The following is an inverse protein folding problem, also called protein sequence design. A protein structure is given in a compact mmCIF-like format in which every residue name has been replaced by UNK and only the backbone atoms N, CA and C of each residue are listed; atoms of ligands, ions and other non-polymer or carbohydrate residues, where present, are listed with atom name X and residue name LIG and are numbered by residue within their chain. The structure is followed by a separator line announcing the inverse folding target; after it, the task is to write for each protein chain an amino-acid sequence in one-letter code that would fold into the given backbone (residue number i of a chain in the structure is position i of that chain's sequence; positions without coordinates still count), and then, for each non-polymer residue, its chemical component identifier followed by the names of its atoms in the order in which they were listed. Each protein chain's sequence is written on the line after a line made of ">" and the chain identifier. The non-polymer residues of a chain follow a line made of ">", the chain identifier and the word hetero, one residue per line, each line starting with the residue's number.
data_IF_174421382513
#
_entry.id   IF_174421382513
#
_cell.length_a   1.000
_cell.length_b   1.000
_cell.length_c   1.000
_cell.angle_alpha   90.00
_cell.angle_beta   90.00
_cell.angle_gamma   90.00
#
_symmetry.space_group_name_H-M   'P 1'
#
loop_
_entity.id
_entity.type
_entity.pdbx_description
1 polymer ?
#
# COMPACT_ATOMS: atom_id res chain seq x y z
N UNK A 1 -5.46 -4.15 15.00
CA UNK A 1 -5.15 -5.11 15.68
C UNK A 1 -5.46 -5.44 16.92
N UNK A 2 -4.05 -4.79 17.44
CA UNK A 2 -4.69 -5.34 19.46
C UNK A 2 -6.19 -4.16 20.07
N UNK A 3 -6.59 -3.40 19.11
CA UNK A 3 -7.95 -2.50 19.65
C UNK A 3 -9.12 -3.94 19.43
N UNK A 4 -8.77 -4.44 18.33
CA UNK A 4 -9.79 -5.91 18.33
C UNK A 4 -9.45 -7.31 19.11
N UNK A 5 -8.72 -6.96 19.43
CA UNK A 5 -8.36 -8.58 20.47
C UNK A 5 -8.65 -7.83 21.90
N UNK A 6 -8.62 -6.85 21.91
CA UNK A 6 -9.09 -6.23 23.27
C UNK A 6 -10.50 -5.84 23.24
N UNK A 7 -11.38 -6.61 21.44
CA UNK A 7 -12.89 -6.02 21.71
C UNK A 7 -13.55 -4.26 21.77
N UNK A 8 -12.20 -3.44 21.57
CA UNK A 8 -12.54 -1.75 21.12
C UNK A 8 -13.44 -1.97 19.67
N UNK A 9 -12.83 -2.75 18.76
CA UNK A 9 -13.37 -2.85 17.06
C UNK A 9 -13.84 -4.15 16.89
N UNK A 10 -14.74 -4.45 15.98
CA UNK A 10 -15.64 -5.26 15.93
C UNK A 10 -15.40 -5.42 13.91
N UNK A 11 -16.34 -6.69 13.78
CA UNK A 11 -16.69 -7.20 12.30
C UNK A 11 -16.92 -5.68 11.74
N UNK A 12 -18.13 -4.71 12.04
CA UNK A 12 -18.49 -3.89 12.02
C UNK A 12 -17.84 -2.99 11.30
N UNK A 13 -16.90 -3.01 12.34
CA UNK A 13 -15.61 -1.43 12.32
C UNK A 13 -14.30 -1.72 10.59
N UNK A 14 -14.46 -2.91 10.44
CA UNK A 14 -13.12 -3.29 9.68
C UNK A 14 -13.35 -2.79 8.21
N UNK A 15 -14.58 -2.01 7.79
CA UNK A 15 -14.41 -1.33 6.80
C UNK A 15 -13.72 -0.16 6.08
N UNK A 16 -14.13 0.69 8.20
CA UNK A 16 -13.84 2.20 8.47
C UNK A 16 -12.68 2.33 8.79
N UNK A 17 -12.14 0.94 9.21
CA UNK A 17 -10.64 1.14 10.21
C UNK A 17 -9.45 1.09 8.63
N UNK A 18 -10.16 0.48 7.37
CA UNK A 18 -8.97 0.85 5.96
C UNK A 18 -9.62 2.14 5.33
N UNK A 19 -10.88 1.95 5.55
CA UNK A 19 -11.13 3.44 4.60
C UNK A 19 -11.23 5.18 5.23
N UNK A 20 -10.55 4.93 6.88
CA UNK A 20 -10.87 5.83 7.26
C UNK A 20 -9.54 6.35 8.08
N UNK A 21 -9.44 5.02 8.94
CA UNK A 21 -8.59 5.51 10.26
C UNK A 21 -7.39 5.39 9.33
N UNK A 22 -7.02 4.29 8.75
CA UNK A 22 -6.07 4.50 7.93
C UNK A 22 -5.65 5.22 6.34
N UNK A 23 -6.83 5.93 6.20
CA UNK A 23 -6.75 7.27 5.02
C UNK A 23 -6.22 8.09 5.84
N UNK A 24 -6.56 8.60 7.26
CA UNK A 24 -5.94 9.62 7.94
C UNK A 24 -4.61 9.45 8.27
N UNK A 25 -4.12 8.21 8.37
CA UNK A 25 -2.66 7.52 9.32
C UNK A 25 -1.76 8.04 8.15
N UNK A 26 -2.42 7.70 6.63
CA UNK A 26 -1.52 8.03 5.33
C UNK A 26 -1.35 8.82 4.69
N UNK A 27 -2.06 10.00 5.32
CA UNK A 27 -2.27 11.30 5.42
C UNK A 27 -1.46 12.23 6.01
N UNK A 28 -1.52 11.57 7.45
CA UNK A 28 -0.25 11.95 8.22
C UNK A 28 1.24 11.81 7.85
N UNK A 29 1.62 10.48 7.47
CA UNK A 29 2.44 9.54 7.19
C UNK A 29 3.38 10.24 5.66
N UNK A 30 2.40 10.66 4.68
CA UNK A 30 2.65 11.41 3.88
C UNK A 30 3.22 12.91 4.14
N UNK A 31 2.57 14.07 4.94
CA UNK A 31 3.06 15.14 5.64
C UNK A 31 4.27 14.98 6.30
N UNK A 32 4.74 13.84 7.05
CA UNK A 32 5.75 13.55 7.88
C UNK A 32 7.01 13.44 6.78
N UNK A 33 7.09 12.30 6.12
CA UNK A 33 7.95 12.06 4.68
C UNK A 33 8.16 13.26 4.18
N UNK A 34 7.61 14.13 3.81
CA UNK A 34 7.71 15.62 2.76
C UNK A 34 7.89 16.45 3.69
N UNK A 35 7.22 16.67 5.00
CA UNK A 35 7.96 18.11 6.14
C UNK A 35 9.26 17.56 6.77
N UNK A 36 9.89 16.59 6.83
CA UNK A 36 10.86 16.03 7.72
C UNK A 36 12.11 15.21 6.75
N UNK A 37 11.78 15.17 5.20
CA UNK A 37 12.02 14.33 4.73
C UNK A 37 13.11 12.88 5.08
N UNK A 38 12.06 12.45 5.71
CA UNK A 38 12.75 11.13 5.68
C UNK A 38 12.84 9.94 5.06
N UNK A 39 14.24 9.35 5.72
CA UNK A 39 14.89 8.24 4.45
C UNK A 39 13.55 7.24 4.46
N UNK A 40 13.26 6.48 3.17
CA UNK A 40 13.31 4.62 3.44
C UNK A 40 13.76 3.79 4.45
N UNK A 41 13.22 2.80 5.32
CA UNK A 41 13.70 2.14 5.98
C UNK A 41 13.75 0.56 5.41
N UNK A 42 14.74 0.31 5.24
CA UNK A 42 14.61 -1.23 4.78
C UNK A 42 14.95 -1.30 3.50
N UNK A 43 14.93 -0.44 2.31
CA UNK A 43 14.75 -0.11 1.16
C UNK A 43 15.52 -1.38 0.47
N UNK A 44 14.31 -1.97 -0.73
CA UNK A 44 14.66 -2.91 -1.63
C UNK A 44 15.33 -2.80 -3.11
N UNK A 45 16.08 -1.04 -2.62
CA UNK A 45 16.47 -0.25 -4.09
C UNK A 45 15.17 -0.50 -4.88
N UNK A 46 15.28 0.05 -6.17
CA UNK A 46 14.61 0.63 -7.21
C UNK A 46 13.61 -0.92 -7.34
N UNK A 47 13.53 -1.84 -6.73
CA UNK A 47 12.64 -3.10 -6.94
C UNK A 47 11.47 -3.29 -5.86
N UNK A 48 12.02 -2.30 -4.96
CA UNK A 48 10.63 -2.16 -4.03
C UNK A 48 9.59 -1.53 -4.53
N UNK A 49 8.49 -2.36 -3.58
CA UNK A 49 7.17 -1.91 -4.40
C UNK A 49 6.72 -0.74 -4.24
N UNK A 50 7.31 0.17 -2.92
CA UNK A 50 6.88 1.63 -2.33
C UNK A 50 8.08 2.11 -1.84
N UNK A 51 8.76 3.00 -1.54
CA UNK A 51 9.57 3.30 -0.33
C UNK A 51 9.29 3.36 0.84
N UNK A 52 8.00 3.80 1.46
CA UNK A 52 7.28 3.51 2.39
C UNK A 52 6.10 2.86 2.89
N UNK A 53 5.49 2.44 1.79
CA UNK A 53 4.23 1.84 2.19
C UNK A 53 3.53 0.80 1.38
N UNK A 54 3.41 -0.39 1.65
CA UNK A 54 2.52 -2.09 1.16
C UNK A 54 1.50 -1.85 1.30
N UNK A 55 1.00 -1.74 2.67
CA UNK A 55 0.00 -2.11 3.24
C UNK A 55 -1.59 -1.56 1.93
N UNK A 56 -1.72 0.16 1.20
CA UNK A 56 -2.56 0.46 0.74
C UNK A 56 -2.68 0.33 -0.53
N UNK A 57 -1.62 -0.67 -1.10
CA UNK A 57 -1.41 -0.87 -2.22
C UNK A 57 -2.06 -2.50 -2.92
N UNK A 58 -2.08 -3.08 -1.42
CA UNK A 58 -2.93 -4.51 -1.17
C UNK A 58 -4.16 -4.05 -0.86
N UNK A 59 -4.61 -3.19 -0.01
CA UNK A 59 -6.23 -2.74 0.30
C UNK A 59 -6.60 -2.17 -1.40
N UNK A 60 -6.14 -0.95 -1.87
CA UNK A 60 -6.47 -0.57 -2.98
C UNK A 60 -6.69 -1.25 -3.77
N UNK A 61 -5.92 -2.71 -4.31
CA UNK A 61 -5.82 -3.43 -5.51
C UNK A 61 -6.98 -4.13 -5.07
N UNK A 62 -7.50 -4.41 -3.74
CA UNK A 62 -8.82 -5.07 -3.46
C UNK A 62 -9.95 -4.33 -3.19
N UNK A 63 -9.98 -3.16 -3.76
CA UNK A 63 -11.09 -1.83 -3.77
C UNK A 63 -11.53 -2.15 -5.35
N UNK A 64 -10.18 -2.42 -5.92
CA UNK A 64 -10.55 -2.19 -7.45
C UNK A 64 -11.11 -3.37 -7.84
N UNK A 65 -11.31 -4.85 -7.45
CA UNK A 65 -11.87 -5.66 -8.12
C UNK A 65 -12.89 -5.87 -8.44
N UNK A 66 -13.04 -6.69 -9.90
CA UNK A 66 -14.22 -5.99 -10.54
C UNK A 66 -14.60 -4.63 -11.16
N UNK A 67 -14.11 -3.56 -11.00
CA UNK A 67 -14.21 -2.62 -11.36
C UNK A 67 -14.44 -2.16 -12.82
N UNK A 68 -15.68 -1.62 -13.31
CA UNK A 68 -15.77 -1.71 -14.58
C UNK A 68 -14.67 -1.70 -15.90
N UNK A 69 -14.33 -0.17 -15.64
CA UNK A 69 -13.17 0.78 -16.35
C UNK A 69 -11.57 0.56 -15.76
N UNK A 70 -11.50 0.93 -14.87
CA UNK A 70 -9.95 0.80 -14.36
C UNK A 70 -10.16 -0.53 -13.79
N UNK A 71 -8.68 -0.67 -14.69
CA UNK A 71 -7.52 -1.73 -15.24
C UNK A 71 -6.12 -1.44 -14.19
N UNK A 72 -5.35 -2.48 -14.28
CA UNK A 72 -3.70 -2.46 -13.86
C UNK A 72 -3.11 -1.66 -15.00
N UNK A 73 -3.47 -1.97 -16.22
CA UNK A 73 -2.84 -0.89 -17.12
C UNK A 73 -3.19 0.74 -17.30
N UNK A 74 -3.99 1.17 -16.72
CA UNK A 74 -5.04 2.48 -15.94
C UNK A 74 -4.06 3.16 -15.59
N UNK A 75 -2.97 3.21 -14.76
CA UNK A 75 -2.01 3.43 -14.79
C UNK A 75 -1.19 4.40 -15.83
N UNK A 76 -1.11 3.96 -16.15
CA UNK A 76 -0.44 4.80 -17.47
C UNK A 76 -1.11 5.56 -18.08
N UNK A 77 -2.56 6.04 -17.93
CA UNK A 77 -3.50 7.07 -18.29
C UNK A 77 -3.63 8.38 -17.83
N UNK A 78 -3.12 9.26 -17.50
CA UNK A 78 -3.42 10.44 -16.90
C UNK A 78 -4.58 10.71 -16.79
N UNK A 79 -5.39 10.72 -16.82
CA UNK A 79 -6.87 11.25 -16.74
C UNK A 79 -7.51 9.96 -16.40
N UNK A 80 -7.10 8.66 -15.96
CA UNK A 80 -7.77 7.58 -15.22
C UNK A 80 -6.90 8.02 -13.67
N UNK A 81 -5.95 9.00 -13.68
CA UNK A 81 -5.06 9.14 -12.48
C UNK A 81 -5.86 10.59 -12.14
N UNK A 82 -6.93 10.77 -12.34
CA UNK A 82 -7.93 12.17 -11.61
C UNK A 82 -7.74 12.49 -10.56
N UNK A 83 -7.59 13.52 -9.87
CA UNK A 83 -7.42 13.60 -8.72
C UNK A 83 -8.73 13.50 -7.87
N UNK A 84 -10.11 13.06 -8.40
CA UNK A 84 -11.48 12.29 -7.70
C UNK A 84 -11.53 10.72 -7.48
N UNK A 85 -10.42 10.43 -8.54
CA UNK A 85 -10.39 8.39 -8.38
C UNK A 85 -8.71 8.49 -7.63
N UNK A 86 -8.17 9.19 -7.36
CA UNK A 86 -7.27 9.21 -6.35
C UNK A 86 -7.35 9.35 -4.85
N UNK A 87 -8.91 10.00 -4.62
CA UNK A 87 -9.39 10.51 -3.32
C UNK A 87 -10.40 9.46 -3.07
N UNK A 88 -10.61 8.73 -4.08
CA UNK A 88 -12.03 7.82 -3.77
C UNK A 88 -11.14 5.84 -3.54
N UNK A 89 -9.82 5.86 -4.44
CA UNK A 89 -9.27 4.63 -4.47
C UNK A 89 -7.52 4.87 -3.90
N UNK A 90 -7.66 3.93 -2.79
CA UNK A 90 -6.13 3.72 -2.29
C UNK A 90 -4.83 3.18 -3.01
N UNK A 91 -5.46 2.59 -3.90
CA UNK A 91 -4.02 1.97 -5.00
C UNK A 91 -3.65 3.39 -5.63
N UNK A 92 -4.49 3.75 -6.18
CA UNK A 92 -4.69 5.73 -7.32
C UNK A 92 -4.09 6.63 -6.40
N UNK A 93 -4.32 6.59 -5.00
CA UNK A 93 -3.99 7.60 -4.44
C UNK A 93 -2.24 7.13 -4.10
N UNK A 94 -2.00 6.13 -3.86
CA UNK A 94 -0.39 5.96 -3.47
C UNK A 94 0.18 6.29 -5.60
N UNK A 95 -0.07 5.41 -6.19
CA UNK A 95 0.40 5.75 -7.62
C UNK A 95 0.77 7.53 -7.49
N UNK A 96 -0.38 8.35 -7.41
CA UNK A 96 -0.62 9.35 -7.46
C UNK A 96 0.71 10.48 -6.79
N UNK A 97 0.47 10.23 -5.46
CA UNK A 97 1.87 10.20 -4.84
C UNK A 97 3.12 9.85 -5.37
N UNK A 98 3.58 9.06 -5.63
CA UNK A 98 4.85 8.47 -6.22
C UNK A 98 4.99 8.79 -7.49
N UNK A 99 4.21 9.21 -8.15
CA UNK A 99 4.26 9.96 -9.60
C UNK A 99 4.41 11.82 -9.15
N UNK A 100 4.34 12.45 -8.21
CA UNK A 100 4.06 13.70 -7.72
C UNK A 100 5.91 13.89 -6.92
N UNK A 101 6.57 12.57 -6.09
CA UNK A 101 7.28 12.57 -5.37
C UNK A 101 9.19 11.76 -6.39
N UNK A 102 8.54 11.45 -7.32
CA UNK A 102 9.59 11.35 -7.75
C UNK A 102 9.39 11.43 -9.39
N UNK A 103 10.27 11.97 -10.24
CA UNK A 103 10.54 12.47 -11.75
C UNK A 103 10.83 12.02 -12.58
N UNK A 104 10.08 11.84 -13.42
CA UNK A 104 10.70 10.68 -14.54
C UNK A 104 9.78 9.39 -14.83
N UNK A 105 9.76 8.41 -15.88
CA UNK A 105 8.96 8.09 -15.98
C UNK A 105 8.63 6.62 -15.10
N UNK A 106 7.79 6.07 -15.25
CA UNK A 106 7.45 5.35 -13.92
C UNK A 106 7.98 3.95 -13.77
N UNK A 107 8.07 3.60 -15.19
CA UNK A 107 9.36 2.25 -15.55
C UNK A 107 10.84 2.33 -14.86
N UNK A 108 11.36 3.93 -14.67
CA UNK A 108 12.70 3.83 -14.41
C UNK A 108 12.64 4.42 -12.82
N UNK A 109 11.41 5.25 -12.52
CA UNK A 109 11.44 5.81 -11.21
C UNK A 109 11.10 4.64 -10.33
N UNK A 110 9.78 3.55 -10.37
CA UNK A 110 8.95 2.45 -9.96
C UNK A 110 8.98 1.72 -11.03
N UNK A 111 9.96 0.57 -10.77
CA UNK A 111 9.69 -0.28 -12.49
C UNK A 111 8.87 -1.70 -11.52
N UNK A 112 8.75 -1.69 -10.31
CA UNK A 112 7.82 -2.89 -9.42
C UNK A 112 6.10 -2.79 -10.24
N UNK A 113 5.62 -1.48 -9.53
CA UNK A 113 4.72 -0.74 -9.99
C UNK A 113 4.27 -0.96 -11.35
N UNK A 114 5.20 -0.29 -12.48
CA UNK A 114 5.18 -0.61 -13.62
C UNK A 114 4.60 -1.71 -14.60
N UNK A 115 6.00 -2.95 -13.89
CA UNK A 115 5.28 -4.44 -14.01
C UNK A 115 3.97 -5.04 -13.40
N UNK A 116 3.73 -4.22 -12.22
CA UNK A 116 2.74 -4.67 -11.89
C UNK A 116 1.19 -4.40 -12.62
N UNK A 117 1.15 -2.83 -13.29
CA UNK A 117 0.45 -2.68 -14.42
C UNK A 117 0.01 -3.56 -15.87
N UNK A 118 1.11 -3.93 -15.57
CA UNK A 118 0.93 -5.11 -16.90
C UNK A 118 0.18 -6.61 -16.52
N UNK A 119 -0.41 -6.87 -15.04
CA UNK A 119 -1.16 -7.73 -14.80
C UNK A 119 -2.76 -7.12 -15.47
N UNK A 120 -3.39 -8.79 -15.76
CA UNK A 120 -4.64 -8.77 -16.58
C UNK A 120 -5.49 -7.99 -15.59
N UNK A 121 -5.57 -8.62 -14.50
CA UNK A 121 -6.73 -7.89 -13.55
C UNK A 121 -6.57 -7.97 -12.10
N UNK A 122 -6.96 -6.66 -11.09
CA UNK A 122 -6.79 -6.66 -9.96
C UNK A 122 -6.93 -8.00 -8.87
N UNK A 123 -7.72 -8.72 -9.45
CA UNK A 123 -8.03 -9.86 -8.24
C UNK A 123 -6.43 -10.53 -8.35
N UNK A 124 -5.75 -10.61 -9.40
CA UNK A 124 -4.62 -11.29 -9.80
C UNK A 124 -3.39 -10.40 -8.96
N UNK A 125 -3.63 -9.04 -9.31
CA UNK A 125 -2.56 -8.22 -8.64
C UNK A 125 -2.85 -8.41 -7.29
N UNK A 126 -4.17 -8.22 -6.59
CA UNK A 126 -4.29 -8.16 -4.92
C UNK A 126 -3.94 -9.52 -4.39
N UNK A 127 -3.89 -10.89 -5.43
CA UNK A 127 -3.45 -11.88 -4.90
C UNK A 127 -1.58 -12.16 -4.46
N UNK A 128 -1.21 -11.60 -5.90
CA UNK A 128 0.22 -10.80 -5.70
C UNK A 128 0.35 -10.10 -4.76
N UNK A 129 -0.17 -9.44 -4.22
CA UNK A 129 0.50 -8.31 -3.22
C UNK A 129 0.27 -9.16 -1.96
N UNK A 130 -1.01 -9.95 -1.54
CA UNK A 130 -1.28 -10.64 -0.55
C UNK A 130 0.38 -11.49 -0.53
N UNK A 131 0.60 -12.54 -1.27
CA UNK A 131 1.94 -12.99 -1.51
C UNK A 131 3.54 -12.83 -1.44
N UNK A 132 3.57 -11.41 -2.01
CA UNK A 132 4.60 -10.59 -2.12
C UNK A 132 4.44 -10.22 -0.35
N UNK A 133 3.45 -9.34 0.69
CA UNK A 133 3.62 -8.85 1.63
C UNK A 133 3.78 -10.26 2.56
N UNK A 134 3.77 -10.90 2.43
CA UNK A 134 4.18 -12.51 3.43
C UNK A 134 5.82 -12.48 2.86
N UNK A 135 6.15 -12.47 1.75
CA UNK A 135 7.30 -12.79 1.40
C UNK A 135 8.65 -11.74 2.11
N UNK A 136 7.95 -10.85 1.62
CA UNK A 136 9.15 -9.25 1.57
C UNK A 136 8.50 -8.20 2.76
N UNK A 137 7.81 -8.49 3.34
CA UNK A 137 7.37 -7.92 5.00
C UNK A 137 7.64 -8.87 5.69
N UNK A 138 6.83 -9.68 6.18
CA UNK A 138 6.59 -10.49 7.32
C UNK A 138 7.33 -11.59 7.47
N UNK A 139 8.29 -11.91 6.59
CA UNK A 139 9.20 -13.05 6.68
C UNK A 139 10.80 -12.52 6.19
N UNK A 140 10.87 -11.23 6.40
CA UNK A 140 12.17 -10.42 5.97
C UNK A 140 12.47 -9.79 7.09
N UNK A 141 13.73 -10.80 7.78
CA UNK A 141 14.42 -10.42 9.40
C UNK A 141 14.81 -8.81 9.51
N UNK A 142 15.27 -8.29 8.29
CA UNK A 142 15.74 -6.64 8.67
C UNK A 142 14.14 -5.49 9.07
N UNK A 143 13.38 -6.22 8.67
CA UNK A 143 11.77 -5.62 9.06
C UNK A 143 11.04 -6.04 10.37
N UNK A 144 10.94 -7.34 10.15
CA UNK A 144 10.67 -8.36 11.32
C UNK A 144 11.24 -7.90 12.30
N UNK A 145 12.73 -8.05 12.57
CA UNK A 145 13.47 -7.76 13.58
C UNK A 145 12.88 -6.72 14.86
N UNK A 146 11.45 -5.37 14.23
CA UNK A 146 11.42 -4.24 14.99
C UNK A 146 10.14 -4.45 15.57
N UNK A 147 9.35 -5.93 15.21
CA UNK A 147 8.24 -6.41 15.81
C UNK A 147 8.37 -6.28 16.68
N UNK A 148 7.50 -6.11 17.85
CA UNK A 148 7.68 -6.23 19.23
C UNK A 148 6.13 -7.09 19.50
N UNK A 149 6.37 -8.22 20.08
CA UNK A 149 5.93 -9.25 21.02
C UNK A 149 5.29 -8.45 22.45
N UNK A 150 4.30 -8.95 22.67
CA UNK A 150 3.92 -8.18 24.47
C UNK A 150 2.72 -9.29 25.00
N UNK A 151 1.67 -9.16 25.76
CA UNK A 151 0.48 -10.21 26.65
C UNK A 151 -0.47 -10.32 25.27
N UNK A 152 -0.52 -8.65 24.19
CA UNK A 152 -1.50 -8.99 23.31
C UNK A 152 -1.15 -9.60 22.02
N UNK A 153 0.00 -9.64 22.05
CA UNK A 153 0.48 -10.49 20.34
C UNK A 153 1.89 -11.31 20.92
N UNK A 154 1.38 -11.98 21.31
CA UNK A 154 2.52 -13.40 21.96
C UNK A 154 3.35 -13.65 20.92
N UNK A 155 4.31 -13.95 20.97
CA UNK A 155 5.29 -14.59 20.26
C UNK A 155 5.09 -16.18 19.76
N UNK A 156 4.97 -16.57 18.86
CA UNK A 156 4.87 -17.57 18.52
C UNK A 156 5.79 -18.67 18.72
N UNK A 157 5.13 -20.08 19.87
CA UNK A 157 6.02 -21.00 20.33
C UNK A 157 6.66 -21.40 18.70
#
# INVERSE_FOLDING_TARGET
>A
MCLAKLGVVGEEDRQALVTRVFVAYLKLMRKLQTSYWLEPAGSHGVWGLDDYQFLPFMFGSSQLIAHPDIRPGSMHVPDLLSKSLQDDFLYLSCVGFVLQVKKGPLAETSPMINDISGVATWSKVNQGMVKMYQAEVLSKLPIMQHFLFGSILQYPE
#
